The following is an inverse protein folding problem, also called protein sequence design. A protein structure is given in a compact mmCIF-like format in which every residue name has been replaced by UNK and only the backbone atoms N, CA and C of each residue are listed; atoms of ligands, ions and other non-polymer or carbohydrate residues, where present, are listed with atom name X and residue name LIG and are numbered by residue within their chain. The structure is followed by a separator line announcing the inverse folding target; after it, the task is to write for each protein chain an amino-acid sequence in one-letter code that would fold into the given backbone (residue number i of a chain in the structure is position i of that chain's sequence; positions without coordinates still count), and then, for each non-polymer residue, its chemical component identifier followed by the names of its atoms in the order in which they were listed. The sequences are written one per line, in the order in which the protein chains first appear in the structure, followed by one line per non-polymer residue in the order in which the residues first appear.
data_IF_187964547731
#
_entry.id   IF_187964547731
#
_cell.length_a   1.000
_cell.length_b   1.000
_cell.length_c   1.000
_cell.angle_alpha   90.00
_cell.angle_beta   90.00
_cell.angle_gamma   90.00
#
_symmetry.space_group_name_H-M   'P 1'
#
loop_
_entity.id
_entity.type
_entity.pdbx_description
1 polymer ?
#
# COMPACT_ATOMS: atom_id res chain seq x y z
N UNK A 1 -21.81 -26.25 -44.15
CA UNK A 1 -20.73 -25.78 -44.38
C UNK A 1 -20.96 -24.46 -44.07
N UNK A 2 -21.27 -24.00 -42.19
CA UNK A 2 -21.24 -22.43 -42.42
C UNK A 2 -20.06 -21.53 -41.97
N UNK A 3 -20.48 -20.32 -42.85
CA UNK A 3 -19.31 -19.41 -42.80
C UNK A 3 -18.96 -19.36 -41.63
N UNK A 4 -17.73 -18.81 -40.30
CA UNK A 4 -17.92 -18.04 -39.40
C UNK A 4 -17.93 -16.34 -39.80
N UNK A 5 -18.25 -15.48 -38.80
CA UNK A 5 -18.59 -14.41 -39.53
C UNK A 5 -17.21 -13.95 -38.90
N UNK A 6 -16.54 -13.19 -40.25
CA UNK A 6 -15.44 -12.96 -39.87
C UNK A 6 -15.13 -11.60 -39.14
N UNK A 7 -14.53 -11.58 -37.88
CA UNK A 7 -13.82 -10.38 -36.85
C UNK A 7 -13.34 -9.02 -37.79
N UNK A 8 -14.72 -8.07 -37.54
CA UNK A 8 -13.91 -6.62 -37.88
C UNK A 8 -12.88 -6.36 -37.36
N UNK A 9 -11.58 -6.28 -38.34
CA UNK A 9 -10.41 -5.76 -37.69
C UNK A 9 -10.68 -3.92 -37.40
N UNK A 10 -10.18 -3.30 -36.28
CA UNK A 10 -9.66 -1.79 -35.78
C UNK A 10 -9.54 -0.80 -36.82
N UNK A 11 -8.86 -1.41 -38.04
CA UNK A 11 -8.66 -0.35 -38.98
C UNK A 11 -9.75 -0.36 -39.83
N UNK A 12 -10.86 -1.29 -40.32
CA UNK A 12 -11.71 -1.26 -41.02
C UNK A 12 -12.67 -0.49 -40.49
N UNK A 13 -13.09 -0.10 -38.90
CA UNK A 13 -13.83 0.85 -38.65
C UNK A 13 -13.29 2.07 -38.06
N UNK A 14 -11.97 2.45 -38.39
CA UNK A 14 -11.51 3.83 -38.52
C UNK A 14 -11.84 4.28 -39.76
N UNK A 15 -11.58 3.73 -41.02
CA UNK A 15 -12.04 4.42 -42.03
C UNK A 15 -13.44 4.61 -42.94
N UNK A 16 -13.91 4.44 -42.17
CA UNK A 16 -15.53 5.03 -42.50
C UNK A 16 -16.58 6.09 -41.57
N UNK A 17 -15.48 6.54 -41.22
CA UNK A 17 -15.82 7.63 -40.26
C UNK A 17 -15.18 8.71 -40.00
N UNK A 18 -15.05 9.66 -40.41
CA UNK A 18 -14.35 11.01 -40.85
C UNK A 18 -14.60 12.12 -39.20
N UNK A 19 -15.16 11.53 -38.31
CA UNK A 19 -15.31 12.38 -36.98
C UNK A 19 -14.71 11.72 -35.67
N UNK A 20 -14.06 12.35 -35.30
CA UNK A 20 -13.50 12.02 -33.84
C UNK A 20 -14.76 12.00 -32.62
N UNK A 21 -15.55 11.40 -32.80
CA UNK A 21 -16.47 10.98 -31.65
C UNK A 21 -15.56 10.34 -30.27
N UNK A 22 -15.49 11.50 -29.56
CA UNK A 22 -14.97 10.93 -28.04
C UNK A 22 -15.93 9.83 -27.27
N UNK A 23 -16.34 8.58 -27.67
CA UNK A 23 -16.83 7.55 -27.12
C UNK A 23 -16.85 7.44 -26.14
N UNK A 24 -17.58 7.14 -24.93
CA UNK A 24 -17.10 6.56 -23.63
C UNK A 24 -17.01 5.55 -23.21
N UNK A 25 -15.40 5.10 -22.83
CA UNK A 25 -14.91 3.94 -22.52
C UNK A 25 -15.71 3.14 -22.12
N UNK A 26 -16.18 1.87 -23.71
CA UNK A 26 -16.60 0.64 -23.15
C UNK A 26 -16.57 -0.25 -22.73
N UNK A 27 -16.43 -0.84 -21.69
CA UNK A 27 -15.81 -1.76 -21.39
C UNK A 27 -15.28 -3.41 -22.10
N UNK A 28 -16.00 -3.07 -23.16
CA UNK A 28 -16.20 -4.31 -24.11
C UNK A 28 -15.52 -4.34 -25.31
N UNK A 29 -14.71 -3.09 -25.52
CA UNK A 29 -13.93 -2.52 -26.60
C UNK A 29 -12.43 -2.38 -25.61
N UNK A 30 -12.28 -2.37 -24.33
CA UNK A 30 -11.13 -2.40 -23.76
C UNK A 30 -10.68 -3.98 -24.26
N UNK A 31 -10.26 -4.55 -25.19
CA UNK A 31 -10.24 -5.56 -25.64
C UNK A 31 -8.18 -5.23 -25.65
N UNK A 32 -7.27 -5.08 -24.56
CA UNK A 32 -6.34 -5.76 -24.00
C UNK A 32 -6.45 -5.77 -22.91
N UNK A 33 -7.08 -6.30 -22.10
CA UNK A 33 -6.79 -6.93 -20.88
C UNK A 33 -5.40 -8.00 -21.31
N UNK A 34 -4.55 -7.66 -20.84
CA UNK A 34 -3.39 -9.01 -20.43
C UNK A 34 -4.43 -10.01 -20.12
N UNK A 35 -4.56 -10.82 -20.86
CA UNK A 35 -5.21 -12.09 -20.45
C UNK A 35 -4.77 -12.36 -18.47
N UNK A 36 -5.64 -11.79 -18.01
CA UNK A 36 -5.21 -12.47 -16.84
C UNK A 36 -6.37 -13.79 -16.51
N UNK A 37 -5.12 -14.47 -16.38
CA UNK A 37 -5.66 -16.19 -16.35
C UNK A 37 -6.98 -15.99 -15.77
N UNK A 38 -7.64 -16.46 -16.91
CA UNK A 38 -8.98 -16.60 -16.73
C UNK A 38 -9.34 -17.15 -15.57
N UNK A 39 -10.01 -16.22 -14.31
CA UNK A 39 -10.42 -16.97 -13.20
C UNK A 39 -10.21 -16.64 -11.26
N UNK A 40 -8.83 -15.59 -11.88
CA UNK A 40 -8.45 -14.64 -10.98
C UNK A 40 -9.14 -13.31 -10.39
N UNK A 41 -9.47 -13.20 -9.66
CA UNK A 41 -10.09 -11.69 -9.18
C UNK A 41 -8.90 -10.87 -8.83
N UNK A 42 -9.07 -9.69 -9.20
CA UNK A 42 -8.13 -8.47 -9.34
C UNK A 42 -8.03 -8.02 -7.50
N UNK A 43 -6.71 -8.61 -6.51
CA UNK A 43 -6.78 -8.22 -5.49
C UNK A 43 -5.81 -6.84 -4.66
N UNK A 44 -6.00 -6.17 -3.98
CA UNK A 44 -5.28 -5.04 -3.38
C UNK A 44 -4.71 -5.04 -1.73
N UNK A 45 -3.49 -4.21 -2.11
CA UNK A 45 -2.83 -3.97 -0.63
C UNK A 45 -2.87 -2.51 -0.66
N UNK A 46 -4.00 -2.16 0.45
CA UNK A 46 -3.16 -0.63 1.09
C UNK A 46 -2.88 -0.61 2.81
N UNK A 47 -1.10 0.05 2.70
CA UNK A 47 -1.02 -0.26 4.16
C UNK A 47 -0.94 1.12 4.85
N UNK A 48 -1.27 1.27 5.66
CA UNK A 48 -0.82 2.41 5.98
C UNK A 48 -0.21 2.63 7.20
N UNK A 49 0.41 3.48 7.99
CA UNK A 49 1.33 3.65 8.82
C UNK A 49 1.11 4.67 9.93
N UNK A 50 0.38 5.27 10.69
CA UNK A 50 0.65 6.56 11.52
C UNK A 50 1.23 6.16 12.83
N UNK A 51 3.02 7.39 12.34
CA UNK A 51 4.03 6.59 12.69
C UNK A 51 4.20 7.49 14.56
N UNK A 52 3.19 8.15 15.34
CA UNK A 52 3.12 8.42 16.68
C UNK A 52 2.81 7.55 17.58
N UNK A 53 1.94 6.54 17.50
CA UNK A 53 1.09 5.78 18.07
C UNK A 53 -0.33 5.92 17.67
N UNK A 54 -1.44 5.27 18.43
CA UNK A 54 -2.82 5.98 18.65
C UNK A 54 -3.58 5.72 19.43
N UNK A 55 -3.73 7.17 20.07
CA UNK A 55 -4.21 6.82 21.67
C UNK A 55 -5.53 5.44 21.87
N UNK A 56 -5.04 4.45 22.95
CA UNK A 56 -5.21 3.28 22.98
C UNK A 56 -6.63 3.44 23.44
N UNK A 57 -7.24 4.17 24.56
CA UNK A 57 -8.32 4.00 25.31
C UNK A 57 -9.81 5.17 23.77
N UNK A 58 -9.18 5.52 22.97
CA UNK A 58 -9.92 6.05 22.04
C UNK A 58 -10.42 5.04 21.26
N UNK A 59 -9.06 4.03 20.45
CA UNK A 59 -9.20 2.74 19.71
C UNK A 59 -9.32 1.54 19.75
N UNK A 60 -9.06 1.35 20.93
CA UNK A 60 -8.96 -0.30 21.90
C UNK A 60 -10.12 -0.62 22.20
N UNK A 61 -11.06 -1.47 21.91
CA UNK A 61 -12.31 -1.19 22.93
C UNK A 61 -12.23 -2.39 23.96
N UNK A 62 -12.44 -2.12 25.00
CA UNK A 62 -12.56 -2.82 26.07
C UNK A 62 -13.28 -3.99 26.28
N UNK A 63 -13.99 -4.43 25.45
CA UNK A 63 -14.75 -5.29 25.03
C UNK A 63 -13.90 -6.15 24.00
N UNK A 64 -13.98 -7.97 24.11
CA UNK A 64 -13.46 -8.44 22.72
C UNK A 64 -14.61 -9.39 21.96
N UNK A 65 -14.27 -9.86 21.21
CA UNK A 65 -15.52 -10.82 20.37
C UNK A 65 -16.13 -9.49 19.26
N UNK A 66 -17.37 -9.70 18.96
CA UNK A 66 -18.32 -9.23 17.96
C UNK A 66 -18.87 -8.26 18.75
N UNK A 67 -19.19 -8.60 19.99
CA UNK A 67 -20.66 -7.47 20.80
C UNK A 67 -19.82 -6.38 21.73
N UNK A 68 -18.26 -5.84 20.95
CA UNK A 68 -17.52 -5.11 21.82
C UNK A 68 -18.21 -3.36 21.13
N UNK A 69 -18.36 -2.30 22.06
CA UNK A 69 -18.67 -0.96 22.09
C UNK A 69 -17.97 -0.37 21.17
N UNK A 70 -18.53 0.23 20.06
CA UNK A 70 -17.47 1.42 19.55
C UNK A 70 -16.75 2.61 19.95
N UNK A 71 -15.68 2.18 20.41
CA UNK A 71 -15.00 3.46 20.57
C UNK A 71 -15.10 5.06 20.08
N UNK A 72 -14.29 6.19 20.43
CA UNK A 72 -14.75 7.04 19.99
C UNK A 72 -14.33 7.15 18.56
N UNK A 73 -13.08 7.03 18.30
CA UNK A 73 -12.55 6.24 16.77
C UNK A 73 -13.10 5.67 16.20
N UNK A 74 -13.98 4.44 16.42
CA UNK A 74 -14.43 3.95 15.60
C UNK A 74 -16.05 4.08 15.44
N UNK A 75 -16.67 5.23 16.34
CA UNK A 75 -17.96 5.58 15.98
C UNK A 75 -17.78 6.13 14.69
N UNK A 76 -17.33 6.87 14.08
CA UNK A 76 -17.89 7.30 12.45
C UNK A 76 -17.80 6.15 11.46
N UNK A 77 -16.98 4.77 11.68
CA UNK A 77 -17.45 3.42 11.05
C UNK A 77 -18.55 2.74 11.12
N UNK A 78 -19.15 2.80 12.39
CA UNK A 78 -20.35 2.44 12.32
C UNK A 78 -20.86 1.44 11.93
N UNK A 79 -21.48 2.42 10.70
CA UNK A 79 -22.08 1.76 9.32
C UNK A 79 -20.74 0.79 8.38
N UNK A 80 -19.98 0.38 8.54
CA UNK A 80 -19.05 -0.13 8.28
C UNK A 80 -18.10 -1.33 9.15
N UNK A 81 -19.15 -1.62 10.38
CA UNK A 81 -18.60 -2.68 11.10
C UNK A 81 -18.17 -4.12 10.76
N UNK A 82 -19.08 -4.18 10.14
CA UNK A 82 -18.82 -5.79 9.48
C UNK A 82 -17.93 -5.80 8.52
N UNK A 83 -17.01 -4.47 8.26
CA UNK A 83 -16.10 -4.69 6.74
C UNK A 83 -14.64 -4.68 8.01
N UNK A 84 -14.68 -4.13 8.71
CA UNK A 84 -13.43 -4.05 9.84
C UNK A 84 -12.96 -4.96 10.75
N UNK A 85 -12.30 -4.81 11.60
CA UNK A 85 -11.56 -5.85 12.68
C UNK A 85 -10.79 -4.99 13.39
N UNK A 86 -10.49 -5.08 14.47
CA UNK A 86 -9.78 -4.28 15.63
C UNK A 86 -9.00 -5.13 15.92
N UNK A 87 -7.42 -5.11 16.11
CA UNK A 87 -6.34 -6.38 16.72
C UNK A 87 -5.49 -5.63 17.73
N UNK A 88 -5.05 -6.17 19.14
CA UNK A 88 -4.53 -5.43 19.97
C UNK A 88 -3.25 -7.12 20.57
N UNK A 89 -2.45 -6.33 21.75
CA UNK A 89 -1.90 -7.31 22.37
C UNK A 89 -0.53 -7.46 21.39
N UNK A 90 -0.48 -7.01 20.06
CA UNK A 90 0.48 -7.91 18.85
C UNK A 90 1.62 -7.00 19.07
N UNK A 91 2.97 -7.52 18.62
CA UNK A 91 4.55 -6.59 18.72
C UNK A 91 5.05 -7.39 17.77
N UNK A 92 5.75 -6.81 17.19
CA UNK A 92 7.02 -7.49 16.23
C UNK A 92 8.31 -7.69 17.38
N UNK A 93 8.56 -9.36 17.48
CA UNK A 93 9.56 -9.19 17.92
C UNK A 93 11.00 -9.55 17.37
N UNK A 94 11.61 -8.43 18.81
CA UNK A 94 12.90 -8.09 18.48
C UNK A 94 13.22 -6.60 18.02
N UNK A 95 11.97 -6.28 17.64
CA UNK A 95 11.84 -4.96 16.80
C UNK A 95 11.70 -3.46 18.39
N UNK A 96 12.57 -2.52 18.49
CA UNK A 96 12.69 -1.89 19.38
C UNK A 96 13.26 -0.24 19.40
N UNK A 97 13.44 0.43 19.82
CA UNK A 97 13.50 1.92 19.48
C UNK A 97 13.13 2.99 19.13
N UNK A 98 12.08 2.78 19.47
CA UNK A 98 10.74 3.84 19.65
C UNK A 98 10.32 4.23 18.26
N UNK A 99 10.64 5.45 17.98
CA UNK A 99 10.72 5.97 16.45
C UNK A 99 11.59 5.30 15.70
N UNK A 100 12.71 4.69 16.28
CA UNK A 100 13.72 4.20 14.80
C UNK A 100 12.88 3.22 14.32
N UNK A 101 11.93 2.50 14.86
CA UNK A 101 11.65 0.93 14.60
C UNK A 101 10.58 0.98 12.96
N UNK A 102 10.27 2.78 12.84
CA UNK A 102 9.33 3.07 11.88
C UNK A 102 9.76 2.16 10.76
N UNK A 103 10.73 2.15 10.13
CA UNK A 103 11.40 1.50 8.76
C UNK A 103 10.79 0.36 8.98
N UNK A 104 10.79 -0.69 9.67
CA UNK A 104 10.25 -1.81 10.38
C UNK A 104 9.05 -2.06 10.39
N UNK A 105 8.42 -1.67 10.05
CA UNK A 105 6.94 -1.87 10.41
C UNK A 105 5.84 -2.94 9.94
N UNK A 106 6.43 -2.73 8.10
CA UNK A 106 6.19 -3.23 7.32
C UNK A 106 7.29 -4.65 6.88
N UNK A 107 8.21 -4.55 7.67
CA UNK A 107 9.33 -5.80 7.66
C UNK A 107 9.05 -6.81 8.76
N UNK A 108 8.96 -6.44 9.74
CA UNK A 108 8.84 -7.37 10.64
C UNK A 108 10.38 -7.93 11.37
N UNK A 109 11.17 -7.38 10.87
CA UNK A 109 13.05 -8.06 10.77
C UNK A 109 13.11 -7.47 12.34
N UNK A 110 13.90 -8.11 13.32
CA UNK A 110 14.30 -7.28 14.28
C UNK A 110 15.36 -6.39 14.16
N UNK A 111 15.34 -5.12 15.09
CA UNK A 111 16.47 -4.27 14.85
C UNK A 111 17.93 -4.66 14.77
N UNK A 112 18.08 -6.10 15.23
CA UNK A 112 19.59 -6.52 15.24
C UNK A 112 19.70 -7.08 13.98
N UNK A 113 19.39 -6.76 12.78
CA UNK A 113 19.48 -7.45 11.41
C UNK A 113 19.46 -6.28 10.44
N UNK A 114 19.77 -6.94 9.74
CA UNK A 114 19.33 -6.08 8.26
C UNK A 114 18.31 -6.06 7.87
N UNK A 115 17.99 -5.32 7.48
CA UNK A 115 15.81 -4.57 6.59
C UNK A 115 16.14 -5.10 5.55
N UNK A 116 15.24 -6.52 5.61
CA UNK A 116 14.86 -7.40 4.02
C UNK A 116 13.59 -6.67 3.76
N UNK A 117 12.78 -7.69 2.73
CA UNK A 117 12.05 -7.00 1.72
C UNK A 117 10.12 -7.02 3.20
N UNK A 118 9.61 -5.85 2.21
CA UNK A 118 8.34 -6.00 3.42
C UNK A 118 7.27 -5.94 2.88
N UNK A 119 6.05 -6.29 3.33
CA UNK A 119 5.01 -6.91 2.82
C UNK A 119 4.54 -6.40 1.86
N UNK A 120 4.51 -5.39 1.46
CA UNK A 120 4.12 -4.41 0.01
C UNK A 120 4.70 -4.85 -0.97
N UNK A 121 6.35 -4.47 -0.96
CA UNK A 121 7.46 -4.90 -2.30
C UNK A 121 7.40 -6.89 -2.46
N UNK A 122 7.14 -7.58 -1.43
CA UNK A 122 6.74 -9.11 -1.75
C UNK A 122 5.30 -8.68 -2.49
N UNK A 123 4.54 -8.59 -2.21
CA UNK A 123 2.44 -8.72 -2.74
C UNK A 123 3.00 -7.84 -3.81
N UNK A 124 4.30 -6.64 -3.95
CA UNK A 124 4.30 -6.14 -5.86
C UNK A 124 4.78 -7.04 -6.39
N UNK A 125 5.44 -7.73 -6.12
CA UNK A 125 6.32 -8.58 -7.20
C UNK A 125 5.67 -9.51 -7.47
N UNK A 126 4.88 -10.06 -7.21
CA UNK A 126 3.85 -11.04 -7.71
C UNK A 126 2.15 -9.69 -8.48
N UNK A 127 1.42 -9.26 -7.68
CA UNK A 127 0.21 -8.42 -8.25
C UNK A 127 0.57 -7.30 -8.86
N UNK A 128 1.68 -6.74 -8.69
CA UNK A 128 2.41 -5.73 -9.63
C UNK A 128 1.96 -5.77 -11.10
N UNK A 129 2.71 -6.97 -11.33
CA UNK A 129 2.99 -7.50 -12.34
C UNK A 129 2.18 -7.50 -13.48
N UNK A 130 0.72 -7.22 -13.42
CA UNK A 130 -0.80 -7.46 -14.01
C UNK A 130 -1.12 -5.59 -13.90
N UNK A 131 -0.52 -4.48 -13.54
CA UNK A 131 -0.77 -3.39 -13.19
C UNK A 131 0.56 -2.36 -13.87
N UNK A 132 0.07 -1.16 -14.05
CA UNK A 132 1.43 0.12 -14.74
C UNK A 132 2.20 0.04 -14.15
N UNK A 133 2.01 -0.06 -12.56
CA UNK A 133 2.71 0.68 -11.58
C UNK A 133 2.89 -1.17 -10.58
N UNK A 134 3.57 -1.35 -10.23
CA UNK A 134 3.71 -2.79 -9.28
C UNK A 134 3.67 -2.23 -7.81
N UNK A 135 3.71 -0.81 -7.49
CA UNK A 135 3.37 -0.46 -6.65
C UNK A 135 3.84 1.07 -6.38
N UNK A 136 2.90 1.52 -5.43
CA UNK A 136 2.82 3.06 -5.00
C UNK A 136 2.67 3.45 -3.18
N UNK A 137 4.47 4.08 -3.33
CA UNK A 137 4.91 4.10 -1.97
C UNK A 137 4.76 5.73 -2.00
N UNK A 138 3.85 6.27 -0.91
CA UNK A 138 3.47 7.28 -0.81
C UNK A 138 4.06 8.13 1.13
N UNK A 139 4.67 9.02 1.19
CA UNK A 139 5.04 9.66 1.95
C UNK A 139 4.92 11.34 2.19
N UNK A 140 4.17 11.40 3.52
CA UNK A 140 3.52 13.04 3.71
C UNK A 140 5.02 12.80 4.62
N UNK A 141 6.20 13.19 4.37
CA UNK A 141 7.51 13.70 5.38
C UNK A 141 7.89 12.58 6.41
N UNK A 142 7.56 11.18 5.98
CA UNK A 142 7.34 9.92 7.13
C UNK A 142 9.00 9.45 6.54
N UNK A 143 9.68 8.45 7.44
CA UNK A 143 10.68 7.44 6.67
C UNK A 143 9.85 6.60 5.58
N UNK A 144 10.87 6.22 4.63
CA UNK A 144 10.27 5.24 3.59
C UNK A 144 10.46 4.04 4.16
N UNK A 145 8.73 2.98 3.66
CA UNK A 145 8.65 1.61 3.91
C UNK A 145 8.79 0.65 3.62
N UNK A 146 9.22 0.77 2.18
CA UNK A 146 9.64 -0.03 1.29
C UNK A 146 10.90 -0.75 1.27
N UNK A 147 11.14 -2.03 1.26
CA UNK A 147 12.40 -2.98 1.16
C UNK A 147 12.38 -3.43 0.31
N UNK A 148 13.57 -3.36 -0.24
CA UNK A 148 13.81 -5.05 -1.50
C UNK A 148 13.95 -6.09 -0.48
N UNK A 149 14.55 -7.29 -0.93
CA UNK A 149 15.12 -8.33 -0.62
C UNK A 149 16.82 -8.18 -0.01
N UNK A 150 17.42 -7.01 -0.80
CA UNK A 150 18.41 -6.93 -0.56
C UNK A 150 18.98 -6.06 0.30
N UNK A 151 17.80 -5.70 0.94
CA UNK A 151 17.68 -4.91 2.26
C UNK A 151 17.98 -2.96 1.89
N UNK A 152 17.92 -2.69 0.54
CA UNK A 152 18.10 -1.40 -0.02
C UNK A 152 16.44 -0.39 0.05
N UNK A 153 16.46 0.54 0.73
CA UNK A 153 14.82 1.07 0.93
C UNK A 153 14.56 1.62 -0.93
N UNK A 154 13.15 1.61 -0.41
CA UNK A 154 12.12 1.82 -1.74
C UNK A 154 12.00 3.03 -1.66
N UNK A 155 12.56 4.24 -2.09
CA UNK A 155 12.27 5.43 -2.15
C UNK A 155 10.38 5.82 -2.44
N UNK A 156 9.57 6.22 -1.50
CA UNK A 156 8.37 6.77 -1.94
C UNK A 156 8.52 8.41 -2.50
N UNK A 157 7.04 8.27 -3.36
CA UNK A 157 6.98 9.48 -4.07
C UNK A 157 6.76 10.61 -2.88
N UNK A 158 7.22 11.79 -2.49
CA UNK A 158 6.74 12.78 -1.36
C UNK A 158 5.66 14.15 -2.15
N UNK A 159 5.52 14.13 -3.82
CA UNK A 159 4.96 14.55 -3.99
C UNK A 159 3.89 13.95 -4.87
N UNK A 160 2.15 14.49 -3.75
CA UNK A 160 0.79 14.03 -4.22
C UNK A 160 0.45 14.12 -5.90
N UNK A 161 1.01 15.62 -5.84
CA UNK A 161 0.31 16.38 -7.64
C UNK A 161 1.22 15.02 -8.86
N UNK A 162 2.80 14.69 -8.57
CA UNK A 162 3.77 14.08 -9.28
C UNK A 162 3.19 12.79 -9.43
N UNK A 163 2.90 11.97 -7.89
CA UNK A 163 2.16 10.80 -8.05
C UNK A 163 0.66 10.84 -8.75
N UNK A 164 -0.24 11.64 -8.75
CA UNK A 164 -1.31 11.67 -9.63
C UNK A 164 -0.59 11.61 -11.25
N UNK A 165 0.11 12.89 -11.30
CA UNK A 165 0.62 13.05 -12.72
C UNK A 165 1.18 11.88 -13.60
N UNK A 166 1.78 10.84 -12.54
CA UNK A 166 2.61 9.41 -13.10
C UNK A 166 1.42 8.51 -13.19
N UNK A 167 0.43 8.87 -12.38
CA UNK A 167 -0.47 7.66 -12.69
C UNK A 167 -1.40 7.86 -13.88
N UNK A 168 -2.08 8.86 -14.23
CA UNK A 168 -3.18 9.65 -14.58
C UNK A 168 -2.65 10.94 -16.24
N UNK A 169 -1.79 11.36 -15.85
CA UNK A 169 -1.44 12.64 -16.72
C UNK A 169 -0.57 11.86 -18.24
N UNK A 170 -1.08 12.31 -19.50
CA UNK A 170 -0.63 11.62 -20.75
C UNK A 170 0.58 12.13 -20.50
N UNK A 171 1.50 11.99 -21.64
CA UNK A 171 3.17 11.76 -21.92
C UNK A 171 3.30 12.44 -23.31
N UNK A 172 3.80 13.59 -23.12
CA UNK A 172 3.85 14.12 -24.78
C UNK A 172 4.93 13.37 -25.26
N UNK A 173 5.04 13.01 -26.81
CA UNK A 173 5.95 12.55 -27.71
C UNK A 173 7.57 12.68 -27.39
N UNK A 174 7.36 13.50 -27.54
CA UNK A 174 9.21 13.54 -26.39
C UNK A 174 9.73 13.04 -25.38
N UNK A 175 8.63 13.97 -24.39
CA UNK A 175 8.84 12.92 -23.21
C UNK A 175 8.96 11.49 -23.33
N UNK A 176 8.00 10.58 -23.97
CA UNK A 176 8.35 9.23 -24.13
C UNK A 176 9.19 8.60 -24.76
N UNK A 177 9.63 9.83 -26.04
CA UNK A 177 10.87 8.96 -26.88
C UNK A 177 12.27 9.44 -25.59
N UNK A 178 12.21 9.92 -24.89
CA UNK A 178 13.35 10.47 -23.90
C UNK A 178 13.19 9.47 -22.90
N UNK A 179 12.37 9.04 -22.30
CA UNK A 179 11.83 8.17 -21.33
C UNK A 179 12.77 6.35 -21.99
N UNK A 180 12.06 6.11 -23.38
CA UNK A 180 12.63 5.14 -23.98
C UNK A 180 14.28 4.60 -24.34
N UNK A 181 14.52 6.36 -24.56
CA UNK A 181 16.03 6.47 -24.74
C UNK A 181 17.02 5.87 -23.29
N UNK A 182 16.08 6.56 -21.71
CA UNK A 182 16.94 5.86 -20.73
C UNK A 182 16.62 4.80 -20.35
N UNK A 183 15.77 4.13 -20.56
CA UNK A 183 15.34 2.35 -20.56
C UNK A 183 16.30 1.83 -21.39
N UNK A 184 16.61 2.28 -22.30
CA UNK A 184 17.47 1.60 -23.64
C UNK A 184 19.34 1.37 -22.74
N UNK A 185 19.32 2.53 -22.60
CA UNK A 185 20.10 3.08 -21.89
C UNK A 185 20.71 1.75 -20.82
N UNK A 186 19.64 2.29 -19.37
CA UNK A 186 19.44 1.23 -18.42
C UNK A 186 19.79 -0.03 -18.68
N UNK A 187 19.22 -0.65 -19.84
CA UNK A 187 19.40 -2.01 -19.89
C UNK A 187 20.73 -2.47 -20.67
N UNK A 188 20.79 -1.50 -21.36
CA UNK A 188 22.71 -1.56 -21.66
C UNK A 188 23.73 -1.54 -20.91
N UNK A 189 23.41 -0.84 -19.83
CA UNK A 189 24.24 -0.92 -18.29
C UNK A 189 23.73 -1.88 -17.58
N UNK A 190 22.48 -3.00 -17.37
CA UNK A 190 22.16 -4.01 -16.54
C UNK A 190 22.99 -5.25 -17.16
N UNK A 191 22.91 -5.23 -18.81
CA UNK A 191 23.76 -6.51 -19.29
C UNK A 191 25.07 -6.04 -19.20
N UNK A 192 25.83 -5.27 -19.48
CA UNK A 192 27.24 -4.82 -19.21
C UNK A 192 27.64 -5.57 -18.11
N UNK A 193 26.81 -5.16 -16.87
CA UNK A 193 26.91 -5.54 -14.89
C UNK A 193 27.10 -7.44 -15.12
N UNK A 194 26.00 -7.23 -15.36
CA UNK A 194 25.60 -9.01 -15.48
C UNK A 194 26.78 -10.20 -15.92
N UNK A 195 27.30 -9.40 -17.57
CA UNK A 195 28.52 -9.68 -17.95
C UNK A 195 30.07 -9.88 -16.72
N UNK A 196 30.03 -9.05 -16.24
CA UNK A 196 31.19 -8.43 -15.57
C UNK A 196 31.01 -9.10 -14.44
N UNK A 197 29.88 -9.56 -13.66
CA UNK A 197 29.46 -10.17 -12.55
C UNK A 197 29.68 -11.59 -12.76
N UNK A 198 29.12 -12.20 -13.52
CA UNK A 198 29.34 -13.68 -14.10
C UNK A 198 30.78 -14.15 -14.31
N UNK A 199 31.79 -13.29 -15.05
CA UNK A 199 33.49 -13.52 -14.67
C UNK A 199 33.71 -13.43 -13.45
N UNK A 200 33.26 -12.70 -12.30
CA UNK A 200 33.68 -12.64 -11.24
C UNK A 200 32.65 -13.79 -10.45
N UNK A 201 31.95 -14.75 -10.83
CA UNK A 201 31.62 -15.23 -9.95
C UNK A 201 32.31 -16.66 -10.21
N UNK A 202 33.05 -16.79 -10.89
CA UNK A 202 33.66 -17.83 -11.64
C UNK A 202 35.16 -18.28 -10.19
N UNK A 203 35.64 -16.92 -9.55
CA UNK A 203 36.91 -16.60 -8.99
C UNK A 203 36.03 -16.66 -7.45
N UNK A 204 35.09 -16.52 -6.64
CA UNK A 204 34.70 -16.25 -5.96
C UNK A 204 34.54 -17.53 -4.89
N UNK A 205 34.76 -17.45 -3.31
CA UNK A 205 34.02 -18.25 -2.29
C UNK A 205 32.84 -18.91 -2.48
N UNK A 206 32.40 -19.74 -1.83
CA UNK A 206 30.60 -20.35 -2.10
C UNK A 206 30.41 -19.11 -1.17
N UNK A 207 30.46 -18.37 -0.05
CA UNK A 207 29.78 -17.67 0.57
C UNK A 207 29.66 -16.24 0.14
N UNK A 208 30.95 -15.62 -1.11
CA UNK A 208 30.57 -14.69 -1.64
C UNK A 208 29.64 -14.92 -3.43
N UNK A 209 29.41 -16.23 -4.08
CA UNK A 209 28.45 -16.50 -4.57
C UNK A 209 27.45 -16.27 -3.87
N UNK A 210 26.76 -16.40 -2.70
CA UNK A 210 25.61 -16.60 -2.25
C UNK A 210 25.39 -14.80 -2.26
N UNK A 211 25.75 -14.17 -1.75
CA UNK A 211 25.87 -12.58 -1.89
C UNK A 211 25.56 -11.95 -3.60
N UNK A 212 26.72 -13.02 -4.25
CA UNK A 212 26.54 -12.42 -5.62
C UNK A 212 25.26 -12.54 -6.29
N UNK A 213 24.85 -14.11 -5.62
CA UNK A 213 23.25 -14.05 -6.33
C UNK A 213 22.28 -13.36 -5.78
N UNK A 214 22.16 -12.49 -4.22
CA UNK A 214 21.24 -11.73 -4.22
C UNK A 214 21.16 -10.36 -4.93
N UNK A 215 22.33 -10.25 -5.54
CA UNK A 215 22.76 -8.91 -5.91
C UNK A 215 22.32 -9.26 -7.52
N UNK A 216 22.78 -10.64 -8.25
CA UNK A 216 21.75 -10.97 -9.75
C UNK A 216 20.35 -10.95 -9.49
N UNK A 217 19.89 -11.08 -8.65
CA UNK A 217 18.28 -11.15 -8.36
C UNK A 217 17.59 -9.47 -8.72
N UNK A 218 18.46 -8.83 -7.99
CA UNK A 218 18.28 -7.44 -7.83
C UNK A 218 18.40 -6.78 -9.10
N UNK A 219 18.98 -6.86 -10.06
CA UNK A 219 19.43 -6.83 -11.47
C UNK A 219 18.40 -7.14 -12.35
N UNK A 220 18.04 -8.46 -11.91
CA UNK A 220 17.06 -9.21 -12.82
C UNK A 220 15.78 -8.30 -12.44
N UNK A 221 15.56 -8.13 -11.31
CA UNK A 221 14.19 -7.50 -10.84
C UNK A 221 13.97 -6.22 -11.52
N UNK A 222 15.18 -5.35 -11.68
CA UNK A 222 15.59 -3.57 -12.46
C UNK A 222 15.51 -4.01 -13.68
N UNK A 223 15.74 -5.20 -14.43
CA UNK A 223 15.52 -5.72 -15.64
C UNK A 223 14.21 -5.73 -16.49
N UNK A 224 13.54 -6.51 -15.29
CA UNK A 224 12.04 -6.94 -16.09
C UNK A 224 11.10 -5.28 -16.09
N UNK A 225 11.60 -4.40 -14.40
CA UNK A 225 11.45 -3.55 -14.60
C UNK A 225 11.17 -2.56 -15.67
N UNK A 226 12.31 -2.13 -16.57
CA UNK A 226 12.37 -1.65 -17.18
C UNK A 226 11.96 -2.46 -18.68
N UNK A 227 12.03 -3.30 -18.68
CA UNK A 227 10.74 -4.22 -20.20
C UNK A 227 9.45 -4.27 -19.61
N UNK A 228 9.15 -4.08 -18.76
CA UNK A 228 7.77 -3.71 -18.44
C UNK A 228 7.77 -2.05 -18.57
N UNK A 229 7.67 -1.41 -18.33
CA UNK A 229 7.87 0.29 -18.47
C UNK A 229 7.85 0.45 -19.96
N UNK A 230 8.93 -0.10 -20.74
CA UNK A 230 8.59 0.21 -22.66
C UNK A 230 7.63 -0.60 -23.13
N UNK A 231 6.65 -1.74 -22.62
CA UNK A 231 5.94 -2.09 -22.90
C UNK A 231 4.84 -1.69 -22.25
N UNK A 232 4.25 -0.29 -21.33
CA UNK A 232 4.05 0.31 -20.66
C UNK A 232 3.38 1.50 -21.01
N UNK A 233 4.54 2.20 -21.60
CA UNK A 233 4.53 3.30 -22.55
C UNK A 233 3.96 3.80 -23.70
N UNK A 234 3.48 2.49 -23.97
CA UNK A 234 2.80 2.59 -25.40
C UNK A 234 1.29 2.89 -25.11
N UNK A 235 0.82 2.47 -23.48
CA UNK A 235 -0.64 2.41 -23.53
C UNK A 235 -1.11 3.00 -23.06
N UNK A 236 -2.52 3.63 -23.16
CA UNK A 236 -3.14 4.87 -22.41
C UNK A 236 -2.89 5.15 -21.17
N UNK A 237 -2.49 6.35 -20.50
CA UNK A 237 -3.13 6.32 -18.85
C UNK A 237 -4.59 6.23 -18.89
N UNK A 238 -5.16 6.08 -17.94
CA UNK A 238 -6.49 5.70 -17.55
C UNK A 238 -7.32 7.49 -17.65
N UNK A 239 -7.98 7.32 -18.33
CA UNK A 239 -8.72 8.80 -18.11
C UNK A 239 -9.32 9.00 -16.67
N UNK A 240 -9.30 10.45 -15.90
CA UNK A 240 -10.28 10.70 -14.71
C UNK A 240 -10.69 12.02 -14.39
N UNK A 241 -11.87 11.91 -14.27
CA UNK A 241 -12.63 12.78 -13.97
C UNK A 241 -12.04 14.10 -12.58
N UNK A 242 -11.05 13.87 -12.91
CA UNK A 242 -10.70 14.17 -11.14
C UNK A 242 -9.22 15.52 -11.34
N UNK A 243 -9.32 16.57 -10.55
CA UNK A 243 -7.68 17.61 -10.92
C UNK A 243 -6.77 17.35 -9.78
N UNK A 244 -5.72 17.40 -10.13
CA UNK A 244 -4.25 17.05 -9.43
C UNK A 244 -4.95 18.02 -8.32
N UNK A 245 -4.24 16.88 -7.10
CA UNK A 245 -4.63 16.94 -5.62
C UNK A 245 -3.29 18.03 -5.31
N UNK A 246 -3.96 19.25 -4.39
CA UNK A 246 -2.81 20.19 -4.27
C UNK A 246 -1.37 19.22 -3.10
N UNK A 247 -0.28 19.87 -3.42
CA UNK A 247 0.71 19.45 -2.85
C UNK A 247 0.86 18.85 -1.65
N UNK A 248 1.48 18.40 -0.85
CA UNK A 248 1.64 17.82 0.74
C UNK A 248 2.27 19.18 1.48
N UNK A 249 1.03 19.66 2.10
CA UNK A 249 1.50 21.26 3.00
C UNK A 249 2.24 20.28 3.99
N UNK A 250 3.03 20.93 5.00
CA UNK A 250 3.36 20.13 6.39
C UNK A 250 2.28 20.36 7.81
N UNK A 251 1.41 21.48 7.76
CA UNK A 251 0.33 21.57 8.51
C UNK A 251 -0.74 21.04 8.57
N UNK A 252 -1.14 20.86 7.17
CA UNK A 252 -2.31 20.19 6.36
C UNK A 252 -2.43 18.67 6.46
N UNK A 253 -2.38 17.75 7.72
CA UNK A 253 -2.40 16.82 8.07
C UNK A 253 -3.49 15.66 7.72
N UNK A 254 -4.72 16.48 7.73
CA UNK A 254 -5.70 15.80 7.02
C UNK A 254 -6.05 15.95 5.55
N UNK A 255 -5.92 16.99 5.29
CA UNK A 255 -6.05 17.12 3.63
C UNK A 255 -4.68 16.42 3.01
N UNK A 256 -3.44 16.11 3.85
CA UNK A 256 -2.77 15.25 2.49
C UNK A 256 -3.15 13.76 3.10
N UNK A 257 -3.69 13.63 4.01
CA UNK A 257 -4.51 11.80 4.59
C UNK A 257 -5.70 11.65 3.29
N UNK A 258 -7.08 12.80 3.19
CA UNK A 258 -7.74 12.88 2.43
C UNK A 258 -7.07 12.78 0.66
N UNK A 259 -6.15 13.51 0.32
CA UNK A 259 -5.50 13.47 -1.12
C UNK A 259 -5.37 12.04 -1.41
N UNK A 260 -4.56 11.43 0.01
CA UNK A 260 -4.05 10.21 -0.22
C UNK A 260 -5.05 9.06 -0.22
N UNK A 261 -6.25 9.44 0.27
CA UNK A 261 -6.98 8.53 0.15
C UNK A 261 -8.24 8.51 -1.21
N UNK A 262 -8.28 9.57 -1.63
CA UNK A 262 -8.72 10.22 -3.24
C UNK A 262 -7.84 9.45 -3.81
N UNK A 263 -6.61 9.45 -4.06
CA UNK A 263 -5.79 8.58 -5.23
C UNK A 263 -5.77 7.30 -4.86
N UNK A 264 -5.85 7.00 -3.50
CA UNK A 264 -5.82 5.58 -3.60
C UNK A 264 -7.03 5.09 -4.59
N UNK A 265 -8.10 5.41 -4.58
CA UNK A 265 -9.70 5.34 -4.55
C UNK A 265 -9.65 5.13 -6.41
N UNK A 266 -8.74 6.19 -6.68
CA UNK A 266 -8.60 6.19 -7.79
C UNK A 266 -7.68 5.23 -8.41
N UNK A 267 -6.47 4.59 -8.11
CA UNK A 267 -5.43 4.42 -8.64
C UNK A 267 -6.02 2.62 -8.30
N UNK A 268 -6.76 2.66 -7.43
CA UNK A 268 -7.82 0.87 -7.71
C UNK A 268 -8.82 1.01 -8.36
N UNK A 269 -9.24 2.10 -8.33
CA UNK A 269 -10.15 1.89 -9.84
C UNK A 269 -10.09 1.54 -10.72
N UNK A 270 -9.01 2.21 -11.31
CA UNK A 270 -8.34 2.26 -12.98
C UNK A 270 -7.38 1.12 -12.82
N UNK A 271 -7.17 0.63 -12.05
CA UNK A 271 -6.51 -0.82 -11.46
C UNK A 271 -4.67 -0.29 -12.22
N UNK A 272 -4.29 0.77 -11.83
CA UNK A 272 -3.44 1.19 -12.19
C UNK A 272 -1.97 0.89 -11.24
N UNK A 273 -2.40 0.51 -10.06
CA UNK A 273 -1.48 -0.24 -9.30
C UNK A 273 -1.86 -0.88 -8.60
N UNK A 274 -1.96 -2.23 -7.69
CA UNK A 274 -2.90 -2.66 -6.67
C UNK A 274 -2.13 -3.25 -4.94
N UNK A 275 -1.07 -2.44 -5.34
CA UNK A 275 -0.40 -2.15 -3.68
C UNK A 275 0.07 -0.78 -3.90
N UNK A 276 -0.43 -0.33 -2.47
CA UNK A 276 -0.06 0.77 -1.80
C UNK A 276 0.27 1.00 -0.34
N UNK A 277 1.57 1.95 -0.02
CA UNK A 277 1.74 2.29 0.95
C UNK A 277 1.95 3.82 1.82
N UNK A 278 1.82 4.10 2.95
CA UNK A 278 1.38 5.12 2.68
C UNK A 278 2.16 5.65 4.43
N UNK A 279 2.46 5.95 4.39
CA UNK A 279 3.30 6.89 5.97
C UNK A 279 3.33 7.94 6.32
N UNK A 280 2.69 8.62 6.97
CA UNK A 280 2.36 10.18 7.72
C UNK A 280 3.60 10.12 8.43
N UNK A 281 4.69 11.74 8.28
CA UNK A 281 5.46 11.61 9.41
C UNK A 281 5.85 13.09 9.25
N UNK A 282 5.23 14.07 9.66
CA UNK A 282 5.16 15.25 10.25
C UNK A 282 4.31 16.17 10.93
N UNK A 283 4.78 16.77 11.76
CA UNK A 283 5.00 17.21 13.01
C UNK A 283 4.46 18.31 13.50
N UNK A 284 4.79 19.56 13.57
CA UNK A 284 4.68 20.69 14.32
C UNK A 284 3.65 21.39 14.34
N UNK A 285 2.51 21.81 13.28
CA UNK A 285 1.36 22.21 13.29
C UNK A 285 0.17 21.41 12.62
N UNK A 286 -0.71 21.48 12.97
CA UNK A 286 -2.20 20.86 12.84
C UNK A 286 -3.27 21.94 12.43
N UNK A 287 -3.70 22.21 10.98
CA UNK A 287 -4.75 22.94 11.15
C UNK A 287 -5.80 22.00 11.01
N UNK A 288 -6.34 21.65 12.36
CA UNK A 288 -7.57 20.89 12.68
C UNK A 288 -7.96 22.00 13.85
N UNK A 289 -9.36 22.32 14.12
CA UNK A 289 -10.05 23.02 14.77
C UNK A 289 -10.04 22.97 15.96
N UNK A 290 -9.50 24.12 17.50
CA UNK A 290 -9.16 24.04 18.44
C UNK A 290 -8.41 23.14 18.81
N UNK A 291 -7.11 22.42 17.62
CA UNK A 291 -5.63 22.29 18.11
C UNK A 291 -4.80 23.40 18.28
N UNK A 292 -4.11 23.53 18.99
CA UNK A 292 -2.69 24.35 18.96
C UNK A 292 -1.57 23.93 19.54
N UNK A 293 -1.27 22.69 19.38
CA UNK A 293 -0.28 21.71 19.80
C UNK A 293 0.05 21.03 18.70
N UNK A 294 1.30 21.11 18.36
CA UNK A 294 2.12 19.83 16.91
C UNK A 294 1.52 18.55 17.63
N UNK A 295 1.28 18.16 16.50
CA UNK A 295 0.81 16.49 16.37
C UNK A 295 1.95 15.65 17.45
N UNK A 296 3.01 15.79 16.69
CA UNK A 296 4.25 14.73 17.85
C UNK A 296 4.26 15.31 19.14
N UNK A 297 4.25 16.67 20.01
CA UNK A 297 3.88 17.09 20.56
C UNK A 297 2.73 16.28 21.70
N UNK A 298 1.43 16.20 20.89
CA UNK A 298 0.42 15.72 21.78
C UNK A 298 0.52 14.35 21.87
N UNK A 299 1.47 13.81 20.66
CA UNK A 299 1.53 11.95 20.75
C UNK A 299 2.58 11.96 22.82
N UNK A 300 3.55 12.99 22.70
CA UNK A 300 3.85 12.91 24.19
C UNK A 300 3.04 14.12 25.59
N UNK A 301 1.87 13.28 25.60
CA UNK A 301 0.43 14.23 26.25
C UNK A 301 0.94 14.07 27.58
N UNK A 302 2.03 13.43 28.01
CA UNK A 302 2.00 13.60 29.73
C UNK A 302 1.31 13.10 30.92
N UNK A 303 0.17 12.56 30.11
CA UNK A 303 -1.51 12.34 30.86
C UNK A 303 -2.00 13.64 30.91
N UNK A 304 -1.80 15.10 30.44
CA UNK A 304 -2.47 16.19 30.53
C UNK A 304 -3.67 16.11 29.98
N UNK A 305 -5.04 16.36 30.49
CA UNK A 305 -6.00 16.05 30.17
C UNK A 305 -6.73 16.90 28.73
N UNK A 306 -5.91 18.48 28.48
CA UNK A 306 -6.07 19.35 27.43
C UNK A 306 -5.00 18.92 26.27
N UNK A 307 -3.82 18.36 26.59
CA UNK A 307 -3.25 17.54 25.74
C UNK A 307 -3.85 16.54 24.53
N UNK A 308 -4.30 15.69 25.89
CA UNK A 308 -5.41 14.14 24.94
C UNK A 308 -6.72 14.66 24.78
N UNK A 309 -6.98 15.94 25.15
CA UNK A 309 -8.39 16.21 24.03
C UNK A 309 -7.67 16.82 22.68
N UNK A 310 -7.38 17.10 22.41
CA UNK A 310 -6.13 17.81 21.21
C UNK A 310 -5.67 16.46 20.00
N UNK A 311 -5.09 15.95 20.93
CA UNK A 311 -4.35 14.55 20.33
C UNK A 311 -6.00 14.04 20.20
N UNK A 312 -6.82 13.72 20.70
CA UNK A 312 -8.22 12.83 20.24
C UNK A 312 -8.87 13.82 19.23
N UNK A 313 -8.66 15.07 18.58
CA UNK A 313 -9.45 15.91 17.62
C UNK A 313 -8.60 15.39 16.18
N UNK A 314 -7.31 15.56 16.58
CA UNK A 314 -6.67 14.93 15.39
C UNK A 314 -6.60 13.45 14.79
N UNK A 315 -6.78 12.77 16.07
CA UNK A 315 -7.00 10.92 15.27
C UNK A 315 -8.31 10.78 14.64
N UNK A 316 -9.03 11.39 15.91
CA UNK A 316 -10.50 11.45 15.13
C UNK A 316 -10.64 11.64 13.57
N UNK A 317 -9.84 12.97 13.02
CA UNK A 317 -10.11 13.29 11.91
C UNK A 317 -9.67 12.35 10.67
N UNK A 318 -8.68 11.54 11.32
CA UNK A 318 -7.66 10.21 10.78
C UNK A 318 -8.81 9.26 9.89
N UNK A 319 -9.86 8.70 11.21
CA UNK A 319 -10.56 7.84 11.40
C UNK A 319 -11.74 8.39 10.34
N UNK A 320 -11.94 9.58 10.21
CA UNK A 320 -13.60 10.56 9.59
C UNK A 320 -12.75 10.59 7.93
N UNK A 321 -11.39 10.53 7.52
CA UNK A 321 -11.09 10.19 6.24
C UNK A 321 -11.13 9.05 5.95
N UNK A 322 -10.48 7.86 6.76
CA UNK A 322 -10.34 6.58 6.63
C UNK A 322 -12.19 6.39 6.22
N UNK A 323 -13.14 6.78 7.02
CA UNK A 323 -14.18 6.40 6.67
C UNK A 323 -14.83 6.51 4.89
N UNK A 324 -14.58 7.83 5.04
CA UNK A 324 -15.03 8.50 3.44
C UNK A 324 -13.79 7.48 2.74
N UNK A 325 -12.84 6.74 2.89
CA UNK A 325 -11.85 5.75 1.85
C UNK A 325 -12.80 4.21 1.80
N UNK A 326 -13.33 3.93 3.08
CA UNK A 326 -13.86 3.01 2.93
C UNK A 326 -14.98 2.67 2.05
N UNK A 327 -15.66 3.61 2.50
CA UNK A 327 -17.10 4.55 2.15
C UNK A 327 -16.95 3.95 0.32
N UNK A 328 -16.27 4.99 -0.59
CA UNK A 328 -15.86 4.80 -1.62
C UNK A 328 -15.00 3.46 -2.48
N UNK A 329 -14.95 2.71 -1.26
CA UNK A 329 -14.53 1.62 -2.00
C UNK A 329 -15.08 0.80 -1.99
N UNK A 330 -16.25 0.46 -0.36
CA UNK A 330 -17.73 -0.29 -0.67
C UNK A 330 -18.78 0.53 -1.78
N UNK A 331 -18.68 1.35 -2.23
CA UNK A 331 -19.68 1.98 -3.24
C UNK A 331 -19.36 2.01 -4.59
N UNK A 332 -18.10 1.56 -4.87
CA UNK A 332 -17.40 1.19 -6.32
C UNK A 332 -17.74 -0.27 -6.66
N UNK A 333 -18.26 -0.87 -7.50
CA UNK A 333 -18.50 -2.21 -8.23
C UNK A 333 -17.42 -2.33 -9.36
N UNK A 334 -16.85 -4.04 -9.17
CA UNK A 334 -16.25 -4.46 -9.89
C UNK A 334 -16.47 -6.11 -9.91
N UNK A 335 -17.44 -6.18 -11.02
CA UNK A 335 -17.85 -6.98 -11.40
C UNK A 335 -19.01 -7.79 -10.49
N UNK A 336 -18.82 -8.94 -9.96
CA UNK A 336 -20.17 -8.96 -8.76
C UNK A 336 -19.42 -8.51 -7.41
N UNK A 337 -18.39 -8.03 -7.23
CA UNK A 337 -17.78 -7.42 -5.61
C UNK A 337 -17.74 -5.96 -6.09
N UNK A 338 -17.38 -5.78 -4.82
CA UNK A 338 -17.31 -4.03 -4.18
C UNK A 338 -15.11 -4.28 -4.07
N UNK A 339 -14.83 -2.85 -4.52
CA UNK A 339 -13.35 -2.74 -4.42
C UNK A 339 -13.23 -2.69 -3.11
N UNK A 340 -13.53 -3.09 -2.17
CA UNK A 340 -13.67 -2.54 -0.81
C UNK A 340 -13.84 -4.74 -0.79
N UNK A 341 -14.30 -5.49 -1.08
CA UNK A 341 -14.33 -7.19 -1.10
C UNK A 341 -12.88 -7.45 -1.37
N UNK A 342 -12.44 -6.86 -2.53
CA UNK A 342 -10.77 -7.21 -3.35
C UNK A 342 -9.46 -6.54 -2.48
N UNK A 343 -9.92 -5.47 -1.78
CA UNK A 343 -8.73 -4.36 -0.97
C UNK A 343 -8.47 -5.03 0.15
N UNK A 344 -7.58 -5.03 0.63
CA UNK A 344 -6.86 -5.65 2.13
C UNK A 344 -6.31 -4.19 2.93
N UNK A 345 -6.96 -3.76 3.82
CA UNK A 345 -6.36 -2.35 4.13
C UNK A 345 -5.91 -2.57 5.63
N UNK A 346 -4.58 -2.37 5.81
CA UNK A 346 -4.15 -2.19 7.41
C UNK A 346 -3.80 -1.10 7.91
N UNK A 347 -4.38 -0.50 8.34
CA UNK A 347 -3.63 0.56 9.39
C UNK A 347 -3.15 0.37 10.80
N UNK A 348 -2.34 0.53 11.00
CA UNK A 348 -1.32 0.51 12.18
C UNK A 348 -0.21 1.74 12.54
N UNK A 349 0.76 1.66 13.09
CA UNK A 349 1.63 2.47 13.77
C UNK A 349 2.72 1.63 14.49
N UNK A 350 4.22 1.97 14.19
CA UNK A 350 5.19 1.37 14.51
C UNK A 350 5.33 1.93 16.64
N UNK A 351 4.21 2.52 17.14
CA UNK A 351 4.34 2.41 18.19
C UNK A 351 2.61 1.90 18.97
N UNK A 352 3.07 1.26 20.04
CA UNK A 352 1.63 0.68 20.76
C UNK A 352 1.42 2.40 21.63
N UNK A 353 2.31 3.21 22.16
CA UNK A 353 2.06 4.49 22.94
C UNK A 353 3.13 5.70 22.41
N UNK A 354 2.83 6.32 21.64
CA UNK A 354 3.53 7.39 21.67
C UNK A 354 3.78 8.29 22.51
N UNK A 355 3.28 8.18 23.92
CA UNK A 355 3.92 9.08 25.46
C UNK A 355 4.91 8.18 25.79
N UNK A 356 4.95 6.76 25.74
CA UNK A 356 6.38 6.37 26.52
C UNK A 356 6.83 5.53 25.28
N UNK A 357 6.75 5.97 23.63
CA UNK A 357 7.86 5.49 22.92
C UNK A 357 7.76 4.18 22.46
N UNK A 358 6.88 3.00 23.36
CA UNK A 358 6.18 1.84 22.87
C UNK A 358 6.28 1.35 21.83
N UNK A 359 7.06 0.44 21.31
CA UNK A 359 6.78 -0.53 19.98
C UNK A 359 6.29 -2.03 20.10
N UNK A 360 5.55 -2.22 21.43
CA UNK A 360 4.43 -3.26 22.28
C UNK A 360 3.13 -2.78 22.30
N UNK A 361 2.10 -3.76 22.21
CA UNK A 361 0.82 -3.67 21.71
C UNK A 361 0.34 -2.39 20.71
N UNK A 362 1.11 -3.30 19.26
CA UNK A 362 0.74 -2.27 18.19
C UNK A 362 -0.64 -2.37 17.44
N UNK A 363 -1.42 -0.63 17.65
CA UNK A 363 -2.62 -0.86 17.17
C UNK A 363 -2.95 -1.69 15.64
N UNK A 364 -3.95 -2.09 15.79
CA UNK A 364 -4.21 -2.97 14.45
C UNK A 364 -5.41 -2.51 14.00
N UNK A 365 -6.13 -1.88 12.99
CA UNK A 365 -6.95 -2.01 12.51
C UNK A 365 -7.01 -2.62 10.86
N UNK A 366 -8.06 -3.54 10.47
CA UNK A 366 -7.77 -4.46 9.28
C UNK A 366 -9.10 -4.09 8.66
N UNK A 367 -9.10 -3.96 7.60
CA UNK A 367 -10.59 -3.17 6.56
C UNK A 367 -10.63 -3.98 5.37
N UNK A 368 -11.71 -4.62 4.88
CA UNK A 368 -11.96 -5.17 3.54
C UNK A 368 -11.33 -6.45 3.71
N UNK A 369 -11.04 -6.89 2.54
CA UNK A 369 -11.27 -8.60 2.31
C UNK A 369 -12.18 -9.15 2.24
N UNK A 370 -12.28 -10.57 2.61
CA UNK A 370 -13.27 -11.84 2.63
C UNK A 370 -13.16 -12.53 4.54
N UNK A 371 -12.58 -11.58 5.22
CA UNK A 371 -12.18 -12.15 6.37
C UNK A 371 -13.23 -11.87 7.02
N UNK A 372 -13.80 -12.45 8.39
CA UNK A 372 -14.63 -12.77 9.43
C UNK A 372 -14.48 -11.34 10.46
N UNK A 373 -15.18 -10.03 9.72
CA UNK A 373 -14.87 -8.33 10.16
C UNK A 373 -16.05 -8.45 11.24
N UNK A 374 -15.85 -7.45 12.03
CA UNK A 374 -16.80 -7.21 13.20
C UNK A 374 -16.68 -7.68 14.45
N UNK A 375 -15.53 -7.44 15.02
CA UNK A 375 -14.73 -8.30 15.81
C UNK A 375 -13.68 -7.39 16.56
N UNK A 376 -13.65 -7.17 17.89
CA UNK A 376 -12.16 -6.90 18.13
C UNK A 376 -11.81 -8.09 19.24
N UNK A 377 -10.56 -8.86 18.26
CA UNK A 377 -9.31 -9.79 18.77
C UNK A 377 -8.44 -9.23 19.23
N UNK A 378 -8.42 -9.44 20.55
CA UNK A 378 -7.69 -9.00 22.03
C UNK A 378 -6.51 -9.97 22.26
N UNK A 379 -5.15 -9.99 22.04
CA UNK A 379 -4.40 -11.04 22.39
C UNK A 379 -3.48 -10.96 23.55
N UNK A 380 -3.23 -11.73 24.89
CA UNK A 380 -2.04 -11.28 25.76
C UNK A 380 -0.72 -10.20 24.97
N UNK A 381 -0.31 -9.51 25.33
CA UNK A 381 1.06 -8.44 25.06
C UNK A 381 1.84 -9.64 25.01
N UNK A 382 2.49 -9.10 23.90
CA UNK A 382 3.70 -9.95 23.94
C UNK A 382 4.09 -11.78 23.15
N UNK A 383 2.13 -12.39 22.74
CA UNK A 383 2.06 -13.34 22.43
C UNK A 383 2.26 -13.76 21.28
N UNK A 384 2.00 -12.88 20.16
CA UNK A 384 1.06 -12.84 18.85
C UNK A 384 2.13 -12.09 18.32
N UNK A 385 3.08 -12.41 17.48
CA UNK A 385 3.59 -11.16 16.15
C UNK A 385 2.47 -10.56 15.22
N UNK A 386 2.88 -9.21 15.26
CA UNK A 386 2.31 -8.80 13.92
C UNK A 386 2.21 -9.45 12.66
N UNK A 387 3.41 -10.04 12.61
CA UNK A 387 3.93 -10.86 11.23
C UNK A 387 2.24 -11.70 10.83
N UNK A 388 2.09 -12.06 12.23
CA UNK A 388 0.50 -13.17 11.44
C UNK A 388 -0.61 -12.55 11.33
N UNK A 389 -0.39 -11.38 11.41
CA UNK A 389 -1.70 -10.57 9.86
C UNK A 389 -1.03 -10.28 8.68
N UNK A 390 0.27 -10.47 8.69
CA UNK A 390 0.90 -10.25 7.24
C UNK A 390 0.41 -11.32 6.51
N UNK A 391 0.78 -12.70 7.38
CA UNK A 391 0.43 -14.14 6.78
C UNK A 391 -1.00 -14.35 6.00
N UNK A 392 -1.92 -13.65 7.12
CA UNK A 392 -3.10 -14.28 6.92
C UNK A 392 -3.74 -13.02 5.83
N UNK A 393 -3.12 -11.96 5.79
CA UNK A 393 -3.16 -10.90 4.52
C UNK A 393 -2.76 -11.26 3.22
N UNK A 394 -1.61 -11.72 3.11
CA UNK A 394 -0.85 -13.17 2.23
C UNK A 394 -2.08 -14.25 1.63
N UNK A 395 -2.20 -14.74 2.54
CA UNK A 395 -3.64 -15.95 1.97
C UNK A 395 -4.43 -15.58 1.73
N UNK A 396 -5.17 -14.42 1.88
CA UNK A 396 -6.09 -13.73 1.15
C UNK A 396 -6.25 -12.71 0.12
N UNK A 397 -4.37 -12.37 -0.64
CA UNK A 397 -4.19 -11.49 -1.68
C UNK A 397 -4.52 -13.16 -2.35
N UNK A 398 -4.25 -14.50 -2.06
CA UNK A 398 -3.85 -15.86 -3.45
C UNK A 398 -2.57 -16.54 -2.73
N UNK A 399 -1.92 -15.94 -1.87
CA UNK A 399 -0.28 -16.74 -1.41
C UNK A 399 -0.55 -17.60 -0.59
N UNK A 400 0.20 -18.61 -0.93
CA UNK A 400 0.31 -20.29 -0.28
C UNK A 400 1.17 -19.80 0.66
N UNK A 401 1.48 -18.81 1.63
CA UNK A 401 3.18 -18.53 2.54
C UNK A 401 2.16 -18.97 3.96
N UNK A 402 3.33 -19.65 4.89
CA UNK A 402 3.00 -20.10 6.02
C UNK A 402 3.61 -19.73 7.15
N UNK A 403 4.38 -18.34 6.40
CA UNK A 403 5.09 -17.49 7.43
C UNK A 403 5.73 -16.36 6.59
N UNK A 404 5.63 -15.76 7.43
CA UNK A 404 6.48 -14.15 6.82
C UNK A 404 7.15 -13.28 8.50
N UNK A 405 8.92 -12.98 7.93
CA UNK A 405 9.17 -12.69 9.35
C UNK A 405 9.59 -13.48 10.71
N UNK A 406 9.05 -12.46 11.47
CA UNK A 406 8.91 -13.54 12.87
C UNK A 406 7.35 -13.87 13.26
N UNK A 407 6.81 -14.12 12.06
CA UNK A 407 5.39 -14.81 12.24
C UNK A 407 5.33 -16.20 13.08
N UNK A 408 4.56 -16.68 13.49
CA UNK A 408 4.39 -18.29 13.83
C UNK A 408 3.39 -18.91 12.90
N UNK A 409 2.91 -17.92 12.11
CA UNK A 409 1.55 -18.47 11.05
C UNK A 409 0.92 -17.31 11.04
N UNK A 410 -0.69 -18.05 10.92
CA UNK A 410 -1.74 -17.08 10.51
C UNK A 410 -2.24 -16.14 11.70
N UNK A 411 -3.23 -15.23 11.38
CA UNK A 411 -3.75 -14.94 12.52
C UNK A 411 -4.80 -15.49 12.96
N UNK A 412 -5.13 -16.29 14.15
CA UNK A 412 -6.24 -16.86 14.83
C UNK A 412 -7.46 -15.57 14.71
N UNK A 413 -8.54 -16.05 14.16
CA UNK A 413 -10.27 -15.20 13.99
C UNK A 413 -10.09 -14.14 13.37
N UNK A 414 -9.32 -14.38 12.06
CA UNK A 414 -9.63 -14.22 11.12
C UNK A 414 -9.57 -14.92 9.55
N UNK A 415 -10.10 -16.18 9.96
CA UNK A 415 -10.72 -16.94 8.97
C UNK A 415 -11.41 -16.27 7.72
N UNK A 416 -10.94 -16.90 6.53
CA UNK A 416 -11.88 -16.20 5.49
C UNK A 416 -13.26 -16.51 5.77
N UNK A 417 -14.36 -15.87 5.08
CA UNK A 417 -15.93 -16.16 4.81
C UNK A 417 -15.79 -16.61 3.12
#
# INVERSE_FOLDING_TARGET
MNPQPALASRRSFLRGAGVALCLPWLESLGGIAHAAEAGKEPRRLLLICLPLGIFRDSLIPKQSGAGYELTEYLAPLADLRDRFSIVSGLEHPGVGGGHASQPRIFTGIPSAERNRRSLDQYVAATLGQHTRFDSLALSAGANDFGWTDGGSMVPAEKSIGDAFARLFAEEGAANKAKVLGEIGRGKSILDHVLDEARDLESRLSKRDREKLGEYFETVRATEKRLVKSEEWIHQPKPQVNSKPPAPFAPDEIITNLRNVCDLTHLAFKTDSTRVITFGYFRQDTVAVPGVNVGYHNLSHHGQDEGNIAQLKRVERAFFDELKTLLTNLKNTTEGDATLLDRTMILVTSNLGSGNSHSNKDLPVLLAGGRFQHGQHLAFAPGTVPLCNVFVSVLNQLGFDDKSFATSTGTLKGLELT
#
